data_IF_567278977214
#
_entry.id   IF_567278977214
#
_cell.length_a   1.000
_cell.length_b   1.000
_cell.length_c   1.000
_cell.angle_alpha   90.00
_cell.angle_beta   90.00
_cell.angle_gamma   90.00
#
_symmetry.space_group_name_H-M   'P 1'
#
loop_
_entity.id
_entity.type
_entity.pdbx_description
1 polymer ?
#
# COMPACT_ATOMS: atom_id res chain seq x y z
N UNK A 1 32.46 7.21 10.48
CA UNK A 1 31.14 7.35 9.73
C UNK A 1 29.89 7.49 10.61
N UNK A 2 29.26 8.77 10.76
CA UNK A 2 28.55 8.87 11.45
C UNK A 2 27.22 8.39 10.90
N UNK A 3 26.52 7.16 12.01
CA UNK A 3 25.78 5.80 11.66
C UNK A 3 24.06 7.10 11.81
N UNK A 4 22.87 7.49 10.91
CA UNK A 4 22.54 8.34 11.81
C UNK A 4 20.81 7.18 11.66
N UNK A 5 20.29 7.58 12.41
CA UNK A 5 18.74 6.65 12.77
C UNK A 5 17.92 7.04 11.48
N UNK A 6 17.28 6.21 11.20
CA UNK A 6 16.27 5.92 10.30
C UNK A 6 14.74 5.91 10.76
N UNK A 7 14.19 6.83 9.68
CA UNK A 7 12.77 6.73 9.60
C UNK A 7 11.77 6.60 8.56
N UNK A 8 11.06 5.65 8.40
CA UNK A 8 9.98 5.28 7.40
C UNK A 8 8.59 5.63 7.54
N UNK A 9 8.10 6.38 7.13
CA UNK A 9 6.45 7.00 7.21
C UNK A 9 5.95 7.04 5.86
N UNK A 10 4.28 6.90 5.76
CA UNK A 10 3.64 6.86 4.63
C UNK A 10 2.70 8.03 4.81
N UNK A 11 1.83 8.93 3.81
CA UNK A 11 1.25 9.96 3.62
C UNK A 11 0.14 9.84 4.27
N UNK A 12 -0.53 9.05 4.42
CA UNK A 12 -1.90 8.53 4.83
C UNK A 12 -1.95 7.30 6.23
N UNK A 13 -2.97 7.50 7.03
CA UNK A 13 -3.03 6.26 7.94
C UNK A 13 -4.26 5.19 7.03
N UNK A 14 -4.99 5.42 5.92
CA UNK A 14 -5.80 5.35 5.52
C UNK A 14 -6.40 5.04 3.90
N UNK A 15 -6.01 4.40 3.07
CA UNK A 15 -6.16 4.79 1.80
C UNK A 15 -7.69 3.97 0.64
N UNK A 16 -8.33 4.78 0.02
CA UNK A 16 -9.35 4.26 -0.81
C UNK A 16 -8.08 3.53 -2.08
N UNK A 17 -9.01 2.41 -3.18
CA UNK A 17 -8.80 1.88 -4.48
C UNK A 17 -8.18 3.38 -5.11
N UNK A 18 -7.17 3.06 -5.88
CA UNK A 18 -6.53 4.33 -6.81
C UNK A 18 -5.89 5.17 -6.07
N UNK A 19 -5.82 5.85 -5.41
CA UNK A 19 -5.12 6.66 -4.00
C UNK A 19 -3.61 6.51 -4.12
N UNK A 20 -3.04 7.53 -4.47
CA UNK A 20 -2.02 7.22 -4.69
C UNK A 20 -1.23 7.28 -2.88
N UNK A 21 -0.43 6.41 -2.74
CA UNK A 21 0.24 5.99 -1.66
C UNK A 21 2.00 6.36 -1.62
N UNK A 22 2.29 7.55 -0.92
CA UNK A 22 3.59 7.95 -0.54
C UNK A 22 4.32 7.02 0.40
N UNK A 23 5.09 6.68 0.00
CA UNK A 23 6.07 5.61 1.10
C UNK A 23 7.54 6.87 1.47
N UNK A 24 8.04 7.20 2.41
CA UNK A 24 8.62 8.65 2.89
C UNK A 24 10.04 6.93 3.86
N UNK A 25 11.59 7.31 3.16
CA UNK A 25 12.32 7.04 3.81
C UNK A 25 13.55 8.13 4.14
N UNK A 26 13.58 8.26 5.33
CA UNK A 26 14.62 9.31 6.17
C UNK A 26 15.74 8.07 5.98
N UNK A 27 16.73 8.15 5.69
CA UNK A 27 18.16 7.93 5.71
C UNK A 27 19.49 8.37 4.96
N UNK A 28 20.53 9.68 5.83
CA UNK A 28 21.29 9.71 5.40
C UNK A 28 22.40 9.56 4.56
N UNK A 29 22.20 7.96 5.07
CA UNK A 29 23.25 7.05 4.47
C UNK A 29 23.22 6.58 3.18
N UNK A 30 21.74 6.82 2.67
CA UNK A 30 21.53 6.81 1.10
C UNK A 30 21.80 7.57 0.24
N UNK A 31 22.49 9.19 0.92
CA UNK A 31 23.12 10.13 0.28
C UNK A 31 24.45 9.58 -0.22
N UNK A 32 24.08 9.48 -1.61
CA UNK A 32 25.36 9.15 -1.78
C UNK A 32 26.26 10.40 -2.53
N UNK A 33 25.80 11.08 -2.95
CA UNK A 33 26.20 12.57 -3.97
C UNK A 33 25.31 13.36 -3.08
N UNK A 34 26.54 14.23 -2.78
CA UNK A 34 26.37 15.69 -2.32
C UNK A 34 25.63 16.88 -3.30
N UNK A 35 25.51 16.73 -4.28
CA UNK A 35 25.21 17.98 -5.95
C UNK A 35 24.16 17.32 -6.72
N UNK A 36 23.72 15.99 -6.35
CA UNK A 36 22.96 15.89 -7.47
C UNK A 36 21.75 14.61 -6.36
N UNK A 37 20.88 14.22 -7.04
CA UNK A 37 19.41 13.52 -6.55
C UNK A 37 20.14 11.77 -6.61
N UNK A 38 19.90 11.22 -5.87
CA UNK A 38 19.55 9.94 -5.47
C UNK A 38 18.80 9.33 -5.81
N UNK A 39 19.14 7.98 -6.84
CA UNK A 39 17.40 7.28 -6.75
C UNK A 39 17.56 5.58 -6.90
N UNK A 40 16.67 5.18 -6.45
CA UNK A 40 17.04 3.78 -6.05
C UNK A 40 15.61 2.90 -6.64
N UNK A 41 15.91 2.14 -7.70
CA UNK A 41 14.97 1.60 -8.73
C UNK A 41 14.45 0.40 -7.88
N UNK A 42 12.88 -0.02 -8.45
CA UNK A 42 12.63 -1.35 -8.21
C UNK A 42 13.46 -2.32 -9.04
N UNK A 43 13.32 -3.36 -8.44
CA UNK A 43 13.87 -4.95 -9.57
C UNK A 43 13.02 -5.39 -9.81
N UNK A 44 13.05 -5.31 -11.68
CA UNK A 44 11.94 -5.62 -12.82
C UNK A 44 12.45 -6.95 -13.11
N UNK A 45 13.32 -7.58 -12.85
CA UNK A 45 13.37 -8.85 -13.20
C UNK A 45 12.54 -9.68 -12.77
N UNK A 46 11.68 -10.39 -13.46
CA UNK A 46 10.57 -11.59 -12.77
C UNK A 46 10.85 -13.06 -12.41
N UNK A 47 12.17 -12.76 -12.74
CA UNK A 47 12.76 -14.31 -12.07
C UNK A 47 13.63 -13.93 -10.88
N UNK A 48 14.19 -12.61 -10.48
CA UNK A 48 14.57 -12.50 -9.38
C UNK A 48 13.62 -12.68 -8.14
N UNK A 49 14.27 -13.43 -7.12
CA UNK A 49 13.77 -13.69 -5.78
C UNK A 49 13.24 -12.22 -5.24
N UNK A 50 13.95 -11.21 -5.89
CA UNK A 50 13.75 -9.72 -4.88
C UNK A 50 12.92 -9.03 -5.87
N UNK A 51 12.06 -8.91 -7.00
CA UNK A 51 11.08 -8.91 -7.83
C UNK A 51 10.28 -7.94 -6.63
N UNK A 52 9.81 -6.68 -7.38
CA UNK A 52 9.23 -5.63 -7.03
C UNK A 52 9.61 -5.34 -5.57
N UNK A 53 10.91 -5.38 -5.30
CA UNK A 53 11.63 -4.73 -4.08
C UNK A 53 12.30 -3.31 -4.04
N UNK A 54 12.62 -2.38 -4.04
CA UNK A 54 13.66 -1.51 -4.08
C UNK A 54 14.92 -2.31 -3.90
N UNK A 55 15.90 -1.90 -4.49
CA UNK A 55 17.37 -2.37 -3.97
C UNK A 55 18.43 -2.06 -5.15
N UNK A 56 19.76 -2.54 -4.70
CA UNK A 56 20.80 -2.54 -5.20
C UNK A 56 21.68 -3.46 -4.72
N UNK A 57 22.22 -3.99 -5.89
CA UNK A 57 23.34 -4.89 -5.59
C UNK A 57 22.99 -6.39 -5.06
N UNK A 58 21.60 -6.73 -5.35
CA UNK A 58 21.70 -7.92 -4.86
C UNK A 58 20.53 -7.64 -3.32
N UNK A 59 20.66 -6.29 -3.21
CA UNK A 59 20.64 -6.41 -1.56
C UNK A 59 18.98 -5.50 -1.69
N UNK A 60 18.43 -6.03 -0.80
CA UNK A 60 16.43 -5.46 -0.24
C UNK A 60 16.70 -4.36 0.40
N UNK A 61 16.58 -3.05 -0.38
CA UNK A 61 16.22 -1.68 0.46
C UNK A 61 14.89 -1.49 1.09
N UNK A 62 13.53 -1.49 0.05
CA UNK A 62 12.50 -1.22 0.54
C UNK A 62 11.85 -2.58 0.27
N UNK A 63 10.36 -2.95 0.96
CA UNK A 63 9.73 -3.46 0.26
C UNK A 63 7.86 -3.28 0.90
N UNK A 64 7.38 -3.68 -0.17
CA UNK A 64 6.02 -2.89 0.42
C UNK A 64 5.23 -4.17 -0.01
N UNK A 65 4.43 -4.43 1.28
CA UNK A 65 3.20 -5.60 1.80
C UNK A 65 2.13 -4.86 1.79
N UNK A 66 1.21 -5.61 1.12
CA UNK A 66 -0.12 -5.56 1.21
C UNK A 66 -1.17 -6.73 2.22
N UNK A 67 -1.55 -7.14 2.76
CA UNK A 67 -2.25 -8.54 3.74
C UNK A 67 -1.19 -9.09 3.90
N UNK A 68 0.30 -8.18 4.60
CA UNK A 68 1.41 -9.79 4.52
C UNK A 68 1.76 -9.90 3.42
N UNK A 69 1.65 -9.61 2.49
CA UNK A 69 2.12 -10.30 0.86
C UNK A 69 2.85 -9.48 0.55
N UNK A 70 3.90 -9.22 -0.77
CA UNK A 70 5.11 -8.40 -1.26
C UNK A 70 4.19 -7.91 -2.16
N UNK A 71 4.02 -6.71 -2.09
CA UNK A 71 3.41 -6.37 -3.34
C UNK A 71 3.99 -6.87 -4.81
N UNK A 72 4.00 -7.78 -5.44
CA UNK A 72 4.67 -8.46 -6.28
C UNK A 72 3.88 -8.97 -7.53
N UNK A 73 4.02 -8.93 -8.56
CA UNK A 73 3.84 -9.29 -9.83
C UNK A 73 3.07 -10.93 -9.79
N UNK A 74 2.86 -11.37 -10.68
CA UNK A 74 2.11 -12.73 -10.91
C UNK A 74 1.68 -12.70 -12.12
N UNK A 75 1.88 -13.58 -12.92
CA UNK A 75 1.40 -14.13 -14.28
C UNK A 75 0.36 -15.49 -14.40
N UNK A 76 -1.21 -15.04 -14.26
CA UNK A 76 -2.17 -15.97 -14.54
C UNK A 76 -2.54 -16.34 -15.73
N UNK A 77 -2.77 -17.64 -16.35
CA UNK A 77 -3.13 -17.65 -17.91
C UNK A 77 -2.34 -16.71 -18.47
N UNK A 78 -1.05 -16.48 -18.69
CA UNK A 78 -0.54 -16.07 -19.52
C UNK A 78 -0.66 -14.12 -19.55
N UNK A 79 -1.07 -14.31 -18.39
CA UNK A 79 -1.62 -12.52 -18.26
C UNK A 79 -0.76 -12.02 -16.89
N UNK A 80 -0.14 -11.29 -16.65
CA UNK A 80 0.61 -10.37 -15.75
C UNK A 80 0.12 -9.55 -15.79
N UNK A 81 -0.36 -9.68 -13.78
CA UNK A 81 -1.02 -8.43 -13.19
C UNK A 81 0.40 -8.39 -11.78
N UNK A 82 0.00 -6.41 -11.98
CA UNK A 82 0.49 -6.07 -10.84
C UNK A 82 2.09 -5.95 -10.44
N UNK A 83 2.39 -5.92 -9.14
CA UNK A 83 3.88 -5.46 -8.63
C UNK A 83 4.00 -4.04 -8.23
N UNK A 84 5.05 -3.99 -7.71
CA UNK A 84 5.52 -2.42 -7.29
C UNK A 84 5.98 -2.03 -8.59
N UNK A 85 7.18 -2.47 -8.94
CA UNK A 85 7.63 -2.12 -10.38
C UNK A 85 6.57 -1.93 -11.40
N UNK A 86 5.74 -2.67 -11.90
CA UNK A 86 4.76 -1.76 -13.13
C UNK A 86 4.04 -0.43 -12.53
N UNK A 87 3.98 -0.99 -11.11
CA UNK A 87 3.64 1.11 -10.58
C UNK A 87 4.57 2.22 -10.77
N UNK A 88 5.20 1.96 -11.42
CA UNK A 88 6.02 2.61 -11.87
C UNK A 88 7.36 3.65 -9.97
N UNK A 89 7.00 2.73 -9.35
CA UNK A 89 7.76 3.06 -7.98
C UNK A 89 9.10 3.17 -8.12
N UNK A 90 9.58 4.14 -7.36
CA UNK A 90 10.83 4.70 -7.79
C UNK A 90 11.25 5.35 -5.95
N UNK A 91 12.19 4.76 -5.35
CA UNK A 91 12.52 6.12 -4.28
C UNK A 91 13.75 6.81 -4.77
N UNK A 92 13.11 8.11 -4.68
CA UNK A 92 13.73 9.34 -5.56
C UNK A 92 14.42 10.13 -3.94
N UNK A 93 15.21 11.11 -3.82
CA UNK A 93 15.68 11.73 -3.06
C UNK A 93 14.63 13.34 -3.45
N UNK A 94 14.49 13.95 -2.55
CA UNK A 94 13.70 15.10 -2.46
C UNK A 94 14.15 15.83 -2.97
N UNK A 95 15.82 16.02 -2.86
CA UNK A 95 16.23 17.61 -3.34
C UNK A 95 18.40 17.34 -3.04
N UNK A 96 19.20 17.39 -3.39
CA UNK A 96 20.60 17.47 -3.62
C UNK A 96 20.65 17.20 -1.56
N UNK A 97 21.09 16.13 -1.13
CA UNK A 97 21.66 15.80 0.18
C UNK A 97 20.97 15.85 1.11
N UNK A 98 19.46 15.77 0.31
CA UNK A 98 18.66 15.72 2.01
C UNK A 98 18.27 14.42 2.98
N UNK A 99 18.51 13.36 2.17
CA UNK A 99 18.94 12.36 2.52
C UNK A 99 17.05 11.53 2.72
N UNK A 100 16.28 12.29 2.10
CA UNK A 100 14.56 11.87 2.37
C UNK A 100 14.57 11.66 1.05
N UNK A 101 13.94 10.30 0.85
CA UNK A 101 13.60 9.97 -0.40
C UNK A 101 11.68 9.40 -0.37
N UNK A 102 11.32 9.61 -1.56
CA UNK A 102 9.88 9.30 -1.68
C UNK A 102 9.66 8.28 -2.76
N UNK A 103 8.65 7.59 -2.71
CA UNK A 103 8.27 6.82 -4.33
C UNK A 103 6.52 6.89 -3.79
N UNK A 104 6.33 6.42 -4.66
CA UNK A 104 4.42 6.70 -5.16
C UNK A 104 4.15 5.68 -5.81
N UNK A 105 3.14 5.01 -5.34
CA UNK A 105 1.99 4.14 -6.03
C UNK A 105 0.60 4.07 -5.75
N UNK A 106 -0.30 3.77 -6.87
CA UNK A 106 -1.61 3.59 -6.37
C UNK A 106 -1.91 2.46 -5.78
N UNK A 107 -2.47 2.73 -4.20
CA UNK A 107 -3.29 1.51 -3.83
C UNK A 107 -4.34 0.71 -4.93
N UNK A 108 -3.67 -0.23 -5.29
CA UNK A 108 -4.36 -1.65 -6.15
C UNK A 108 -5.84 -2.17 -5.35
N UNK A 109 -6.67 -2.51 -6.19
CA UNK A 109 -7.83 -3.40 -5.34
C UNK A 109 -7.61 -4.39 -5.52
N UNK A 110 -6.92 -5.09 -6.09
CA UNK A 110 -6.48 -6.54 -6.59
C UNK A 110 -4.85 -6.56 -6.43
N UNK A 111 -4.82 -7.29 -5.63
CA UNK A 111 -2.80 -8.17 -5.46
C UNK A 111 -2.75 -9.87 -5.89
N UNK A 112 -1.95 -10.00 -6.52
CA UNK A 112 -1.47 -11.43 -6.45
C UNK A 112 -1.07 -12.31 -4.86
N UNK A 113 -2.09 -13.10 -5.13
CA UNK A 113 -1.59 -14.19 -3.69
C UNK A 113 -0.62 -14.63 -3.08
N UNK A 114 0.05 -14.95 -2.55
CA UNK A 114 0.88 -15.50 -1.92
C UNK A 114 2.40 -16.90 -2.71
N UNK A 115 1.49 -17.42 -3.43
CA UNK A 115 1.70 -18.01 -4.58
C UNK A 115 1.98 -17.98 -5.78
N UNK A 116 0.85 -16.91 -6.32
CA UNK A 116 1.15 -16.19 -7.19
C UNK A 116 0.35 -16.73 -8.25
N UNK A 117 -0.13 -17.28 -7.85
CA UNK A 117 -1.68 -18.50 -8.75
C UNK A 117 -3.04 -17.57 -9.00
N UNK A 118 -3.05 -16.50 -7.88
CA UNK A 118 -4.23 -16.17 -8.05
C UNK A 118 -4.77 -14.61 -7.66
N UNK A 119 -5.71 -13.75 -8.24
CA UNK A 119 -5.96 -12.41 -7.63
C UNK A 119 -6.78 -12.19 -6.60
N UNK A 120 -6.30 -11.36 -5.50
CA UNK A 120 -7.40 -11.85 -4.57
C UNK A 120 -7.32 -9.88 -3.85
N UNK A 121 -8.75 -9.83 -3.28
CA UNK A 121 -9.03 -8.22 -3.27
C UNK A 121 -7.84 -7.60 -1.89
N UNK A 122 -7.45 -6.43 -2.34
CA UNK A 122 -6.98 -5.98 -0.86
C UNK A 122 -7.99 -5.36 -0.07
N UNK A 123 -8.99 -4.84 0.09
CA UNK A 123 -9.84 -4.93 0.59
C UNK A 123 -9.76 -5.24 2.05
N UNK A 124 -9.61 -4.38 3.31
CA UNK A 124 -9.90 -4.86 4.39
C UNK A 124 -8.14 -4.81 4.86
N UNK A 125 -7.10 -5.06 4.08
CA UNK A 125 -5.89 -5.37 4.07
C UNK A 125 -5.04 -4.31 4.83
N UNK A 126 -4.28 -4.74 5.60
CA UNK A 126 -3.13 -3.48 6.16
C UNK A 126 -2.08 -3.47 4.96
N UNK A 127 -1.98 -2.24 4.60
CA UNK A 127 -0.56 -1.67 4.02
C UNK A 127 0.84 -1.82 5.55
N UNK A 128 1.93 -2.70 4.96
CA UNK A 128 3.22 -2.32 5.26
C UNK A 128 4.16 -1.87 4.32
N UNK A 129 5.01 -1.36 5.12
CA UNK A 129 6.27 -0.99 4.05
C UNK A 129 7.58 -1.39 5.36
N UNK A 130 8.25 -2.18 4.64
CA UNK A 130 9.72 -2.74 5.05
C UNK A 130 10.81 -1.94 4.52
N UNK A 131 11.61 -1.24 5.42
CA UNK A 131 12.98 -0.83 5.12
C UNK A 131 14.18 -1.51 5.69
N UNK A 132 15.14 -1.61 5.21
CA UNK A 132 16.09 -2.75 5.59
C UNK A 132 17.00 -1.84 5.58
N UNK A 133 17.36 -0.93 6.45
CA UNK A 133 18.88 -0.09 7.19
C UNK A 133 20.23 -1.07 7.39
N UNK A 134 20.65 -0.97 6.46
CA UNK A 134 21.82 -1.85 6.49
C UNK A 134 22.94 -1.30 7.46
N UNK A 135 23.32 -0.37 7.90
CA UNK A 135 24.07 0.77 9.07
C UNK A 135 23.23 1.56 9.89
N UNK A 136 22.49 0.73 11.10
CA UNK A 136 21.92 1.84 12.30
C UNK A 136 23.00 2.52 12.98
N UNK A 137 22.91 3.43 14.34
CA UNK A 137 22.92 4.42 14.94
C UNK A 137 24.62 3.95 15.47
N UNK A 138 24.21 2.55 15.46
CA UNK A 138 25.38 1.53 15.78
C UNK A 138 26.13 0.55 15.06
N UNK A 139 25.89 0.55 13.76
CA UNK A 139 26.30 -0.09 12.48
C UNK A 139 25.84 -1.45 12.31
N UNK A 140 24.66 -1.32 12.76
CA UNK A 140 24.23 -3.10 12.56
C UNK A 140 22.91 -2.82 11.76
N UNK A 141 22.51 -3.95 11.36
CA UNK A 141 21.06 -3.74 10.07
C UNK A 141 20.23 -3.92 11.28
N UNK A 142 19.59 -2.76 10.69
CA UNK A 142 17.87 -2.20 11.44
C UNK A 142 16.72 -2.46 10.62
N UNK A 143 15.38 -3.10 10.61
CA UNK A 143 14.17 -3.12 10.11
C UNK A 143 13.54 -2.52 10.31
N UNK A 144 13.51 -1.82 9.90
CA UNK A 144 11.71 -0.27 10.40
C UNK A 144 10.24 -0.93 9.41
N UNK A 145 9.43 -0.86 10.07
CA UNK A 145 8.17 -1.05 9.39
C UNK A 145 6.94 -0.30 9.80
N UNK A 146 5.85 0.18 9.05
CA UNK A 146 5.23 1.48 9.07
C UNK A 146 3.81 0.43 10.17
N UNK A 147 4.15 -0.88 10.15
CA UNK A 147 3.27 -1.29 11.40
C UNK A 147 3.75 -1.03 12.55
N UNK A 148 5.12 -0.97 12.92
CA UNK A 148 5.54 -0.69 14.40
C UNK A 148 5.97 0.29 14.51
N UNK A 149 5.48 1.38 13.86
CA UNK A 149 5.93 3.16 13.95
C UNK A 149 4.69 3.15 15.06
N UNK A 150 5.54 4.49 15.72
CA UNK A 150 4.48 4.74 17.05
C UNK A 150 2.76 5.00 16.67
N UNK A 151 2.39 4.92 15.46
CA UNK A 151 1.18 5.48 14.85
C UNK A 151 1.09 4.26 13.77
N UNK A 152 0.37 2.97 14.20
CA UNK A 152 0.34 1.84 13.10
C UNK A 152 -0.69 2.72 12.36
N UNK A 153 -0.19 2.05 11.20
CA UNK A 153 -1.33 2.76 9.81
C UNK A 153 -2.22 1.15 9.05
N UNK A 154 -3.41 1.35 10.10
CA UNK A 154 -4.58 0.30 9.55
C UNK A 154 -5.24 0.68 8.00
N UNK A 155 -5.21 -0.32 7.42
CA UNK A 155 -6.32 -0.07 6.13
C UNK A 155 -7.83 -0.88 6.74
N UNK A 156 -8.39 -0.43 7.24
CA UNK A 156 -9.68 -0.72 7.62
C UNK A 156 -10.49 0.08 6.07
N UNK A 157 -10.81 -1.17 4.84
CA UNK A 157 -11.46 -0.75 3.83
C UNK A 157 -12.58 -1.96 4.45
N UNK A 158 -13.88 -1.31 4.38
CA UNK A 158 -15.24 -2.56 4.75
C UNK A 158 -15.22 -3.13 3.74
N UNK A 159 -15.30 -4.58 4.69
CA UNK A 159 -15.03 -5.74 3.43
C UNK A 159 -17.03 -5.98 3.57
N UNK A 160 -17.73 -5.92 2.14
CA UNK A 160 -18.65 -6.03 1.92
C UNK A 160 -19.02 -7.55 2.10
N UNK A 161 -19.72 -8.17 2.96
CA UNK A 161 -19.88 -9.49 3.03
C UNK A 161 -21.26 -10.18 2.11
N UNK A 162 -22.42 -8.90 2.20
CA UNK A 162 -23.51 -9.57 1.29
C UNK A 162 -23.93 -7.76 0.89
N UNK A 163 -24.60 -8.28 -0.64
CA UNK A 163 -25.66 -7.13 -0.40
C UNK A 163 -27.14 -7.38 -0.88
N UNK A 164 -28.33 -7.23 -0.72
CA UNK A 164 -29.35 -7.48 -1.29
C UNK A 164 -29.99 -5.91 -1.96
N UNK A 165 -31.21 -6.32 -3.35
CA UNK A 165 -31.03 -4.95 -3.87
C UNK A 165 -33.00 -5.57 -3.67
N UNK A 166 -33.38 -4.89 -3.41
CA UNK A 166 -34.79 -4.46 -2.94
C UNK A 166 -35.27 -3.80 -4.39
N UNK A 167 -36.18 -4.94 -4.96
CA UNK A 167 -36.67 -4.11 -6.21
C UNK A 167 -38.45 -3.91 -5.76
N UNK A 168 -38.89 -2.82 -6.26
CA UNK A 168 -40.12 -3.06 -6.07
C UNK A 168 -40.93 -3.47 -7.54
N UNK A 169 -42.16 -3.92 -7.59
CA UNK A 169 -43.33 -4.80 -8.52
C UNK A 169 -43.26 -3.45 -9.84
N UNK A 170 -42.71 -2.79 -9.69
CA UNK A 170 -42.70 -1.53 -11.10
C UNK A 170 -40.84 -1.92 -11.73
N UNK A 171 -40.17 -2.65 -10.43
CA UNK A 171 -38.60 -2.57 -11.73
C UNK A 171 -37.97 -1.50 -11.62
N UNK A 172 -38.09 -0.78 -10.48
CA UNK A 172 -37.14 0.55 -9.98
C UNK A 172 -36.71 -0.21 -8.76
N UNK A 173 -35.33 0.46 -8.24
CA UNK A 173 -34.68 -0.29 -7.25
C UNK A 173 -35.22 0.78 -6.72
N UNK A 174 -35.51 0.26 -4.99
CA UNK A 174 -36.00 1.07 -4.01
C UNK A 174 -34.91 1.06 -2.46
N UNK A 175 -34.20 0.43 -2.56
CA UNK A 175 -32.82 0.05 -1.55
C UNK A 175 -32.15 -0.89 -2.23
N UNK A 176 -30.67 -0.69 -1.95
CA UNK A 176 -29.90 -1.88 -1.58
C UNK A 176 -29.26 -1.86 -0.08
N UNK A 177 -29.61 -2.99 0.33
CA UNK A 177 -28.99 -3.37 1.35
C UNK A 177 -27.38 -3.80 0.91
N UNK A 178 -26.49 -3.31 2.03
CA UNK A 178 -25.25 -3.91 1.70
C UNK A 178 -24.76 -3.95 3.32
N UNK A 179 -24.29 -5.58 3.31
CA UNK A 179 -23.58 -5.81 4.87
C UNK A 179 -22.38 -6.56 4.88
N UNK A 180 -21.58 -5.95 5.87
CA UNK A 180 -20.23 -6.17 5.96
C UNK A 180 -19.34 -6.12 7.34
N UNK A 181 -18.38 -5.83 7.37
CA UNK A 181 -17.37 -6.24 8.41
C UNK A 181 -16.55 -5.33 8.39
N UNK A 182 -16.10 -4.63 9.18
CA UNK A 182 -15.06 -3.46 9.40
C UNK A 182 -13.71 -3.83 10.43
N UNK A 183 -12.52 -3.91 9.68
CA UNK A 183 -11.30 -4.33 11.12
C UNK A 183 -11.18 -3.13 11.68
N UNK A 184 -11.04 -3.30 12.77
CA UNK A 184 -10.62 -2.09 13.81
C UNK A 184 -11.74 -0.90 13.82
N UNK A 185 -12.37 -0.85 14.05
CA UNK A 185 -13.78 -0.31 14.30
C UNK A 185 -13.62 0.88 14.96
N UNK A 186 -13.69 2.33 15.05
CA UNK A 186 -13.33 2.94 15.80
C UNK A 186 -14.53 4.02 15.83
N UNK A 187 -15.26 3.86 16.95
CA UNK A 187 -16.73 4.34 17.25
C UNK A 187 -16.52 5.65 17.63
N UNK A 188 -17.46 6.83 16.95
CA UNK A 188 -17.90 7.96 16.31
C UNK A 188 -17.23 8.57 15.08
N UNK A 189 -16.86 7.51 14.14
CA UNK A 189 -16.26 7.99 12.80
C UNK A 189 -17.14 7.33 11.73
N UNK A 190 -17.76 8.29 10.83
CA UNK A 190 -18.57 7.66 10.10
C UNK A 190 -18.18 6.91 9.41
N UNK A 191 -18.79 5.75 8.67
CA UNK A 191 -18.24 5.22 7.26
C UNK A 191 -18.60 5.84 6.11
N UNK A 192 -17.49 6.11 5.16
CA UNK A 192 -17.84 6.69 3.88
C UNK A 192 -18.33 5.60 2.93
N UNK A 193 -19.52 5.33 2.31
CA UNK A 193 -20.05 4.82 1.30
C UNK A 193 -19.71 5.50 -0.15
N UNK A 194 -19.37 5.19 -1.10
CA UNK A 194 -19.28 5.72 -2.41
C UNK A 194 -19.90 4.20 -3.55
N UNK A 195 -20.87 4.80 -4.03
CA UNK A 195 -21.45 3.54 -5.42
C UNK A 195 -21.41 4.42 -6.63
N UNK A 196 -20.51 3.45 -7.31
CA UNK A 196 -19.91 4.19 -8.29
C UNK A 196 -20.88 3.16 -9.30
N UNK A 197 -21.81 4.12 -10.62
CA UNK A 197 -22.19 3.07 -11.41
C UNK A 197 -21.83 3.63 -12.58
N UNK A 198 -21.94 1.81 -13.78
CA UNK A 198 -21.48 1.91 -14.89
C UNK A 198 -21.07 2.74 -15.80
N UNK A 199 -22.04 4.06 -15.45
CA UNK A 199 -21.33 5.15 -16.06
C UNK A 199 -20.30 5.80 -15.60
N UNK A 200 -19.90 5.68 -14.92
CA UNK A 200 -18.79 6.45 -13.69
C UNK A 200 -19.38 7.75 -13.10
N UNK A 201 -20.77 7.90 -12.63
CA UNK A 201 -21.16 8.44 -11.34
C UNK A 201 -21.26 8.09 -10.16
N UNK A 202 -20.75 9.12 -9.36
CA UNK A 202 -20.60 8.47 -7.98
C UNK A 202 -21.31 8.97 -6.86
N UNK A 203 -22.28 8.45 -6.12
CA UNK A 203 -23.00 9.21 -5.20
C UNK A 203 -22.19 8.48 -3.61
N UNK A 204 -21.99 9.22 -2.82
CA UNK A 204 -21.63 9.24 -1.62
C UNK A 204 -22.40 9.01 -0.35
N UNK A 205 -22.68 8.12 0.28
CA UNK A 205 -23.22 8.29 1.55
C UNK A 205 -22.50 8.16 2.84
N UNK A 206 -22.70 8.43 4.01
CA UNK A 206 -22.65 8.16 5.86
C UNK A 206 -23.05 7.19 6.02
N UNK A 207 -22.50 6.33 6.79
CA UNK A 207 -23.32 5.13 7.16
C UNK A 207 -22.74 4.83 8.61
N UNK A 208 -23.34 4.78 9.76
CA UNK A 208 -23.02 4.33 11.16
C UNK A 208 -22.62 2.71 11.25
N UNK A 209 -21.82 2.91 11.88
CA UNK A 209 -21.47 0.76 12.72
C UNK A 209 -22.58 0.91 13.65
N UNK A 210 -23.38 -0.20 13.60
CA UNK A 210 -24.64 -0.57 14.60
C UNK A 210 -23.10 -1.74 15.47
N UNK A 211 -23.72 -1.11 16.80
CA UNK A 211 -23.07 -1.90 18.13
C UNK A 211 -22.84 -3.06 17.71
N UNK A 212 -22.29 -3.92 17.70
CA UNK A 212 -21.95 -5.14 17.56
C UNK A 212 -22.52 -5.65 19.44
#
# INVERSE_FOLDING_TARGET
>A
ANTSSSVLSSNSKSYRFGQPVTITVKDPDLNLKNDLVDIYFTVNDPNSENVDTVGKDGIILLEVLIKDIRYKRCTIDGVEYGGLGTSGFTLVETGPSTGIFEGVFKMPSKICNKSGTALISSAGGSLDAKYYDSRDNFGNLNTFSLLRSSSPSFFSAPQLSSYEIVKPTSGQVEEIILSGSLDNPRRGIPLAIVITSPNGQTQNFAATLSSA
#
